data_IF_951916434699
#
_entry.id   IF_951916434699
#
_cell.length_a   1.000
_cell.length_b   1.000
_cell.length_c   1.000
_cell.angle_alpha   90.00
_cell.angle_beta   90.00
_cell.angle_gamma   90.00
#
_symmetry.space_group_name_H-M   'P 1'
#
loop_
_entity.id
_entity.type
_entity.pdbx_description
1 polymer ?
#
# COMPACT_ATOMS: atom_id res chain seq x y z
N UNK A 1 -11.88 28.22 28.52
CA UNK A 1 -11.94 27.49 27.43
C UNK A 1 -10.90 26.39 28.18
N UNK A 2 -11.15 25.35 28.03
CA UNK A 2 -10.07 24.07 29.32
C UNK A 2 -9.65 23.73 28.17
N UNK A 3 -7.73 23.13 28.99
CA UNK A 3 -6.52 23.41 28.33
C UNK A 3 -6.60 21.92 28.01
N UNK A 4 -7.33 21.23 28.16
CA UNK A 4 -7.58 19.56 28.21
C UNK A 4 -8.01 18.89 27.19
N UNK A 5 -8.62 19.61 26.43
CA UNK A 5 -9.43 18.76 25.39
C UNK A 5 -8.49 18.23 24.36
N UNK A 6 -8.25 19.41 24.25
CA UNK A 6 -7.09 19.69 22.71
C UNK A 6 -6.30 18.44 22.34
N UNK A 7 -5.70 17.92 23.55
CA UNK A 7 -4.61 16.92 23.60
C UNK A 7 -4.75 15.76 23.38
N UNK A 8 -5.80 15.89 24.45
CA UNK A 8 -6.62 14.27 24.33
C UNK A 8 -7.21 13.45 22.77
N UNK A 9 -7.93 14.68 21.91
CA UNK A 9 -8.34 14.35 20.63
C UNK A 9 -7.13 14.13 19.57
N UNK A 10 -6.06 15.03 19.52
CA UNK A 10 -5.19 14.30 19.18
C UNK A 10 -4.21 13.38 19.34
N UNK A 11 -3.85 12.89 20.39
CA UNK A 11 -3.77 11.53 20.46
C UNK A 11 -4.48 10.40 20.39
N UNK A 12 -5.99 10.68 20.25
CA UNK A 12 -6.91 9.93 20.12
C UNK A 12 -6.89 9.41 18.36
N UNK A 13 -6.97 10.34 17.60
CA UNK A 13 -6.75 10.34 16.28
C UNK A 13 -5.69 9.44 15.81
N UNK A 14 -4.23 9.63 16.66
CA UNK A 14 -3.30 8.79 16.55
C UNK A 14 -3.36 7.60 16.48
N UNK A 15 -3.84 7.22 17.93
CA UNK A 15 -4.17 5.70 17.45
C UNK A 15 -5.23 5.25 16.46
N UNK A 16 -5.77 6.41 15.97
CA UNK A 16 -6.77 6.21 14.91
C UNK A 16 -5.87 5.35 13.85
N UNK A 17 -4.73 5.83 14.06
CA UNK A 17 -3.79 5.41 12.74
C UNK A 17 -3.69 3.77 12.80
N UNK A 18 -4.11 3.05 13.58
CA UNK A 18 -3.88 1.68 13.99
C UNK A 18 -5.27 0.68 13.23
N UNK A 19 -6.22 1.64 13.07
CA UNK A 19 -7.41 1.21 12.31
C UNK A 19 -7.33 1.19 10.33
N UNK A 20 -5.92 1.51 9.96
CA UNK A 20 -5.71 1.08 8.92
C UNK A 20 -5.67 -0.30 8.17
N UNK A 21 -5.33 -0.78 9.26
CA UNK A 21 -4.93 -2.50 8.96
C UNK A 21 -6.26 -3.14 9.14
N UNK A 22 -7.32 -3.08 10.33
CA UNK A 22 -8.53 -3.55 10.05
C UNK A 22 -9.39 -2.96 8.61
N UNK A 23 -9.11 -1.72 8.55
CA UNK A 23 -9.92 -1.47 7.16
C UNK A 23 -9.62 -2.01 6.34
N UNK A 24 -8.14 -2.46 6.22
CA UNK A 24 -7.48 -3.33 4.96
C UNK A 24 -7.91 -4.82 4.68
N UNK A 25 -8.06 -5.45 5.99
CA UNK A 25 -8.90 -6.42 6.29
C UNK A 25 -10.13 -6.52 6.30
N UNK A 26 -11.02 -5.72 6.30
CA UNK A 26 -12.28 -5.35 6.11
C UNK A 26 -12.47 -5.28 4.78
N UNK A 27 -12.05 -4.89 3.58
CA UNK A 27 -11.26 -5.12 2.34
C UNK A 27 -11.22 -6.53 1.65
N UNK A 28 -10.12 -6.98 2.76
CA UNK A 28 -10.18 -8.67 2.16
C UNK A 28 -11.13 -9.40 2.16
N UNK A 29 -12.16 -9.07 3.86
CA UNK A 29 -13.03 -9.79 4.25
C UNK A 29 -14.51 -9.64 3.25
N UNK A 30 -14.64 -8.49 2.84
CA UNK A 30 -15.53 -7.90 1.62
C UNK A 30 -15.41 -8.38 0.30
N UNK A 31 -13.57 -8.91 -0.09
CA UNK A 31 -13.43 -9.76 -1.23
C UNK A 31 -13.94 -11.10 -1.47
N UNK A 32 -13.37 -11.80 0.18
CA UNK A 32 -14.09 -12.87 0.21
C UNK A 32 -15.48 -13.51 0.05
N UNK A 33 -16.28 -12.22 0.73
CA UNK A 33 -17.63 -12.47 0.44
C UNK A 33 -18.09 -12.59 -0.80
N UNK A 34 -17.59 -11.39 -1.35
CA UNK A 34 -17.88 -11.15 -3.39
C UNK A 34 -17.49 -12.49 -4.02
N UNK A 35 -16.40 -13.39 -3.35
CA UNK A 35 -15.53 -14.03 -3.78
C UNK A 35 -16.78 -15.55 -3.87
N UNK A 36 -17.03 -15.50 -3.03
CA UNK A 36 -18.41 -16.79 -2.69
C UNK A 36 -19.14 -17.24 -3.51
N UNK A 37 -18.96 -18.51 -5.03
CA UNK A 37 -19.07 -19.91 -3.85
C UNK A 37 -16.71 -19.96 -4.27
N UNK A 38 -15.93 -19.05 -5.14
CA UNK A 38 -15.39 -19.59 -5.74
C UNK A 38 -13.76 -19.46 -4.59
N UNK A 39 -13.29 -20.53 -4.39
CA UNK A 39 -11.82 -20.72 -2.99
C UNK A 39 -11.22 -19.48 -3.43
N UNK A 40 -11.32 -19.00 -2.27
CA UNK A 40 -10.21 -18.00 -1.72
C UNK A 40 -9.17 -17.90 -1.43
N UNK A 41 -7.96 -17.89 -1.35
CA UNK A 41 -6.70 -18.32 -0.85
C UNK A 41 -6.34 -16.91 0.21
N UNK A 42 -6.45 -18.04 1.55
CA UNK A 42 -5.62 -17.63 2.70
C UNK A 42 -4.73 -16.50 2.60
N UNK A 43 -4.07 -16.46 1.65
CA UNK A 43 -2.99 -15.47 2.13
C UNK A 43 -3.23 -14.12 1.45
N UNK A 44 -4.42 -13.92 0.92
CA UNK A 44 -5.07 -12.44 0.78
C UNK A 44 -4.79 -11.29 1.99
N UNK A 45 -5.10 -11.54 3.17
CA UNK A 45 -4.48 -10.55 4.45
C UNK A 45 -3.09 -10.17 4.20
N UNK A 46 -2.31 -11.78 4.38
CA UNK A 46 -0.89 -11.16 4.06
C UNK A 46 -0.40 -10.28 3.22
N UNK A 47 -0.71 -10.63 2.00
CA UNK A 47 -0.30 -10.09 1.04
C UNK A 47 -0.93 -8.14 1.38
N UNK A 48 -2.42 -8.33 1.78
CA UNK A 48 -2.66 -6.44 1.86
C UNK A 48 -1.80 -5.72 2.81
N UNK A 49 -1.35 -6.72 3.63
CA UNK A 49 -0.18 -6.21 5.21
C UNK A 49 0.89 -5.69 4.49
N UNK A 50 1.53 -6.77 3.55
CA UNK A 50 2.65 -6.41 3.19
C UNK A 50 2.74 -5.14 1.80
N UNK A 51 1.67 -5.22 1.39
CA UNK A 51 1.42 -4.43 0.39
C UNK A 51 1.70 -2.97 0.88
N UNK A 52 0.39 -2.87 1.88
CA UNK A 52 0.23 -1.64 2.30
C UNK A 52 1.71 -0.86 3.72
N UNK A 53 2.47 -2.48 3.84
CA UNK A 53 3.44 -1.86 4.31
C UNK A 53 4.55 -1.37 3.46
N UNK A 54 4.91 -2.35 2.17
CA UNK A 54 5.76 -1.30 1.30
C UNK A 54 5.39 0.01 0.54
N UNK A 55 3.89 0.30 0.80
CA UNK A 55 4.08 1.50 0.37
C UNK A 55 3.80 2.28 1.13
N UNK A 56 4.08 2.20 2.43
CA UNK A 56 3.88 3.02 3.92
C UNK A 56 5.91 3.46 3.58
N UNK A 57 6.82 2.54 3.57
CA UNK A 57 8.19 2.64 3.39
C UNK A 57 8.33 3.29 2.23
N UNK A 58 7.87 3.33 1.08
CA UNK A 58 7.85 4.15 -0.46
C UNK A 58 7.38 5.75 0.20
N UNK A 59 6.16 5.70 0.91
CA UNK A 59 5.91 6.89 1.22
C UNK A 59 6.68 7.99 2.25
N UNK A 60 7.43 7.04 2.94
CA UNK A 60 7.77 7.47 4.51
C UNK A 60 9.14 8.11 3.48
N UNK A 61 10.28 7.35 2.69
CA UNK A 61 11.33 7.49 2.02
C UNK A 61 11.22 8.67 0.68
N UNK A 62 9.79 9.08 0.23
CA UNK A 62 9.59 9.79 -0.98
C UNK A 62 9.55 11.26 0.34
N UNK A 63 8.89 11.31 1.53
CA UNK A 63 8.90 12.45 2.13
C UNK A 63 9.90 13.88 1.90
N UNK A 64 11.18 13.32 1.92
CA UNK A 64 12.19 14.93 1.79
C UNK A 64 11.54 15.13 0.10
N UNK A 65 10.93 14.60 -0.62
CA UNK A 65 10.85 15.03 -2.26
C UNK A 65 9.51 15.94 -2.36
N UNK A 66 8.67 15.28 -1.57
CA UNK A 66 7.58 16.69 -1.32
C UNK A 66 8.26 18.28 -1.05
N UNK A 67 8.99 18.00 0.23
CA UNK A 67 8.91 19.29 0.99
C UNK A 67 10.72 19.25 1.80
N UNK A 68 11.28 19.98 1.51
CA UNK A 68 13.16 19.94 2.39
C UNK A 68 12.75 20.53 3.70
N UNK A 69 11.82 20.55 4.18
CA UNK A 69 11.19 20.41 6.01
C UNK A 69 11.28 19.11 6.39
N UNK A 70 10.58 18.52 5.39
CA UNK A 70 10.33 17.18 5.81
C UNK A 70 11.73 16.17 5.77
N UNK A 71 12.05 15.70 6.87
CA UNK A 71 13.71 14.88 6.90
C UNK A 71 13.01 13.50 6.80
N UNK A 72 13.65 12.86 6.56
CA UNK A 72 13.88 10.91 6.09
C UNK A 72 13.24 10.75 8.01
N UNK A 73 12.22 9.99 8.33
CA UNK A 73 12.05 9.24 9.88
C UNK A 73 12.47 8.04 9.61
N UNK A 74 13.93 7.79 9.57
CA UNK A 74 15.13 6.95 10.05
C UNK A 74 14.07 5.93 11.18
N UNK A 75 13.23 5.98 12.05
CA UNK A 75 13.16 5.00 12.72
C UNK A 75 11.78 4.26 12.54
N UNK A 76 10.49 5.28 11.67
CA UNK A 76 9.19 4.66 11.39
C UNK A 76 10.04 3.78 10.17
N UNK A 77 11.11 4.41 9.28
CA UNK A 77 11.69 3.40 7.93
C UNK A 77 12.33 2.05 8.41
N UNK A 78 12.90 1.97 9.23
CA UNK A 78 13.15 0.84 10.28
C UNK A 78 12.65 0.16 10.67
N UNK A 79 11.25 0.25 11.16
CA UNK A 79 10.24 -0.39 11.88
C UNK A 79 9.17 -0.76 10.69
N UNK A 80 8.40 0.20 10.25
CA UNK A 80 7.52 -0.33 8.91
C UNK A 80 8.66 -1.71 8.29
N UNK A 81 9.81 -1.20 7.58
CA UNK A 81 10.54 -2.11 6.85
C UNK A 81 10.71 -3.47 7.47
N UNK A 82 11.17 -3.55 8.59
CA UNK A 82 11.19 -4.72 9.56
C UNK A 82 9.69 -5.22 9.36
N UNK A 83 8.37 -4.88 9.65
CA UNK A 83 7.26 -5.34 9.55
C UNK A 83 7.16 -5.94 8.08
N UNK A 84 7.60 -5.11 7.42
CA UNK A 84 7.69 -5.35 5.58
C UNK A 84 8.07 -6.54 5.40
N UNK A 85 9.30 -7.00 5.97
CA UNK A 85 10.18 -8.13 5.82
C UNK A 85 9.79 -8.99 6.41
N UNK A 86 8.87 -9.31 7.67
CA UNK A 86 8.22 -9.89 8.36
C UNK A 86 6.82 -10.75 7.78
N UNK A 87 6.11 -9.38 7.10
CA UNK A 87 5.11 -9.95 6.03
C UNK A 87 5.60 -10.67 5.02
N UNK A 88 6.18 -10.04 3.94
CA UNK A 88 6.66 -11.02 3.31
C UNK A 88 7.61 -12.08 3.19
N UNK A 89 7.84 -12.68 4.59
CA UNK A 89 8.78 -14.06 4.83
C UNK A 89 7.30 -14.90 5.32
N UNK A 90 6.19 -14.15 5.85
CA UNK A 90 5.14 -14.76 6.37
C UNK A 90 4.34 -15.19 5.17
N UNK A 91 4.25 -14.66 4.22
CA UNK A 91 3.58 -14.46 2.90
C UNK A 91 4.43 -16.14 1.57
N UNK A 92 5.84 -15.50 1.64
CA UNK A 92 6.83 -16.61 1.45
C UNK A 92 6.59 -17.98 1.85
N UNK A 93 6.22 -18.11 2.84
CA UNK A 93 6.46 -19.45 4.16
C UNK A 93 4.73 -20.07 3.22
N UNK A 94 3.80 -19.04 3.28
CA UNK A 94 2.23 -19.41 2.68
C UNK A 94 2.24 -20.06 1.43
N UNK A 95 3.07 -19.59 0.52
CA UNK A 95 3.05 -19.57 -0.43
C UNK A 95 4.09 -21.02 -0.80
N UNK A 96 5.02 -20.73 -0.25
CA UNK A 96 5.77 -22.64 -0.33
C UNK A 96 4.98 -24.08 0.19
N UNK A 97 4.45 -23.33 1.80
CA UNK A 97 3.66 -24.44 2.44
C UNK A 97 2.59 -24.83 0.77
N UNK A 98 1.80 -24.29 0.28
CA UNK A 98 0.22 -24.03 -0.68
C UNK A 98 1.05 -25.13 -2.04
N UNK A 99 2.45 -24.51 -2.15
CA UNK A 99 2.63 -25.41 -3.15
C UNK A 99 3.38 -26.72 -2.91
N UNK A 100 3.34 -26.83 -2.08
CA UNK A 100 3.90 -28.45 -1.53
C UNK A 100 2.64 -29.34 -0.82
N UNK A 101 1.52 -28.57 -0.60
CA UNK A 101 0.40 -29.21 -0.35
C UNK A 101 0.64 -29.57 1.24
N UNK A 102 1.02 -29.04 2.08
CA UNK A 102 0.86 -29.52 2.98
C UNK A 102 0.73 -27.92 4.11
N UNK A 103 0.17 -28.43 5.71
CA UNK A 103 -0.38 -26.94 6.33
C UNK A 103 1.07 -26.18 6.61
N UNK A 104 1.56 -24.94 7.05
CA UNK A 104 2.65 -24.32 7.48
C UNK A 104 3.67 -24.87 8.65
N UNK A 105 2.55 -25.39 9.53
CA UNK A 105 3.15 -26.00 10.65
C UNK A 105 4.15 -27.34 10.08
N UNK A 106 3.76 -28.01 9.07
CA UNK A 106 4.54 -29.38 8.54
C UNK A 106 5.52 -28.81 7.62
N UNK A 107 5.76 -27.45 7.28
CA UNK A 107 6.31 -27.22 5.96
C UNK A 107 8.21 -27.31 6.56
N UNK A 108 8.90 -28.18 5.84
CA UNK A 108 10.12 -28.72 6.13
C UNK A 108 11.11 -27.91 5.63
N UNK A 109 12.27 -27.56 5.75
CA UNK A 109 13.20 -26.42 5.44
C UNK A 109 13.65 -26.82 4.48
N UNK A 110 13.63 -28.16 3.76
CA UNK A 110 14.36 -28.78 2.52
C UNK A 110 12.94 -28.19 1.52
N UNK A 111 11.71 -28.67 1.53
CA UNK A 111 10.85 -28.50 0.87
C UNK A 111 10.53 -26.46 0.81
N UNK A 112 10.90 -25.97 1.79
CA UNK A 112 11.22 -24.45 1.52
C UNK A 112 12.21 -24.19 0.88
N UNK A 113 13.37 -24.43 0.81
CA UNK A 113 14.83 -24.48 0.13
C UNK A 113 14.65 -25.09 -1.13
N UNK A 114 14.36 -25.85 -1.77
CA UNK A 114 13.18 -26.40 -2.99
C UNK A 114 12.65 -25.59 -3.71
N UNK A 115 11.29 -25.24 -3.15
CA UNK A 115 10.67 -24.27 -3.90
C UNK A 115 11.00 -22.76 -4.03
N UNK A 116 12.05 -22.53 -3.07
CA UNK A 116 12.56 -20.84 -3.49
C UNK A 116 13.91 -21.06 -4.47
N UNK A 117 14.67 -22.29 -4.38
CA UNK A 117 15.66 -22.58 -5.66
C UNK A 117 15.16 -22.83 -6.87
N UNK A 118 14.04 -23.76 -7.16
CA UNK A 118 13.53 -24.48 -8.37
C UNK A 118 12.16 -23.60 -8.44
N UNK A 119 11.20 -23.37 -7.85
CA UNK A 119 9.59 -22.55 -8.49
C UNK A 119 10.27 -20.84 -8.64
N UNK A 120 9.58 -20.59 -9.99
CA UNK A 120 9.65 -18.82 -9.88
C UNK A 120 9.10 -18.43 -9.21
N UNK A 121 7.83 -18.51 -8.89
CA UNK A 121 7.56 -18.00 -7.53
C UNK A 121 8.47 -17.71 -6.26
N UNK A 122 8.91 -18.70 -5.90
CA UNK A 122 9.40 -19.02 -4.66
C UNK A 122 11.13 -17.98 -4.49
N UNK A 123 11.56 -17.95 -6.22
CA UNK A 123 12.36 -17.21 -6.94
C UNK A 123 12.51 -15.56 -6.78
N UNK A 124 11.25 -15.21 -7.17
CA UNK A 124 10.29 -13.78 -7.00
C UNK A 124 10.78 -13.77 -5.47
N UNK A 125 9.88 -14.44 -5.17
CA UNK A 125 9.40 -13.89 -3.40
C UNK A 125 11.08 -14.11 -2.50
N UNK A 126 11.67 -14.81 -3.02
CA UNK A 126 13.06 -14.49 -1.83
C UNK A 126 13.83 -13.49 -2.39
N UNK A 127 13.63 -12.56 -4.02
CA UNK A 127 14.36 -11.53 -4.32
C UNK A 127 13.38 -10.23 -3.92
N UNK A 128 12.52 -9.97 -3.16
CA UNK A 128 11.68 -9.14 -1.95
C UNK A 128 12.03 -9.44 -1.33
N UNK A 129 11.84 -10.77 -0.30
CA UNK A 129 12.72 -10.95 0.71
C UNK A 129 13.47 -10.08 1.14
N UNK A 130 15.07 -10.51 0.33
CA UNK A 130 16.12 -9.55 0.33
C UNK A 130 16.17 -8.26 0.58
N UNK A 131 14.92 -7.69 -0.93
CA UNK A 131 15.19 -6.46 -0.86
C UNK A 131 14.41 -5.48 0.59
N UNK A 132 13.24 -5.94 0.96
CA UNK A 132 12.68 -6.00 1.62
C UNK A 132 13.91 -5.52 3.07
N UNK A 133 14.75 -6.84 3.34
CA UNK A 133 15.41 -6.38 4.32
C UNK A 133 16.40 -6.07 3.78
N UNK A 134 17.27 -5.22 3.07
CA UNK A 134 17.92 -4.66 2.93
C UNK A 134 17.23 -3.24 3.25
N UNK A 135 16.30 -2.35 2.92
CA UNK A 135 16.15 -1.23 3.51
C UNK A 135 15.76 -1.48 4.96
N UNK A 136 14.88 -2.72 5.78
CA UNK A 136 15.04 -2.47 6.67
C UNK A 136 16.49 -2.14 7.79
N UNK A 137 17.83 -3.26 7.15
CA UNK A 137 18.77 -3.45 7.64
C UNK A 137 19.63 -1.57 7.06
N UNK A 138 19.20 -1.28 6.66
CA UNK A 138 19.79 -0.02 5.88
C UNK A 138 19.14 1.30 6.76
N UNK A 139 17.61 1.10 6.64
CA UNK A 139 17.34 2.02 7.25
C UNK A 139 17.27 1.85 9.03
N UNK A 140 17.94 0.87 9.32
CA UNK A 140 17.84 0.64 11.36
C UNK A 140 19.70 1.12 11.10
N UNK A 141 20.39 1.17 10.41
CA UNK A 141 21.55 1.76 10.35
C UNK A 141 21.84 3.37 10.30
N UNK A 142 21.09 3.74 9.28
CA UNK A 142 20.88 5.21 9.03
C UNK A 142 20.12 5.65 10.10
N UNK A 143 19.27 5.21 10.72
CA UNK A 143 18.99 5.72 12.11
C UNK A 143 20.17 6.00 13.24
N UNK A 144 21.15 5.28 13.11
CA UNK A 144 22.45 5.33 14.27
C UNK A 144 23.13 6.21 13.23
N UNK A 145 23.05 6.30 12.06
CA UNK A 145 24.23 7.63 11.37
C UNK A 145 23.83 8.44 10.48
N UNK A 146 22.36 9.21 10.57
CA UNK A 146 21.82 10.14 9.94
C UNK A 146 22.88 10.83 8.86
N UNK A 147 23.36 11.30 9.09
CA UNK A 147 23.83 12.29 8.73
C UNK A 147 25.07 12.20 7.15
N UNK A 148 24.90 10.49 7.12
CA UNK A 148 25.76 10.00 5.64
C UNK A 148 24.33 9.33 5.41
N UNK A 149 23.32 8.94 5.24
CA UNK A 149 22.49 8.48 4.76
C UNK A 149 21.52 9.01 3.69
N UNK A 150 21.25 8.52 2.48
CA UNK A 150 20.48 8.83 1.80
C UNK A 150 19.26 8.17 1.55
N UNK A 151 17.99 8.91 2.04
CA UNK A 151 16.31 8.24 1.45
C UNK A 151 16.35 7.56 0.14
N UNK A 152 17.06 8.32 -0.77
CA UNK A 152 17.08 7.66 -2.31
C UNK A 152 17.50 6.46 -2.74
N UNK A 153 18.07 5.93 -1.79
CA UNK A 153 18.03 4.52 -1.57
C UNK A 153 17.10 4.05 -1.19
N UNK A 154 16.73 3.78 -0.15
CA UNK A 154 15.16 3.46 0.62
C UNK A 154 14.16 3.61 -0.51
N UNK A 155 14.01 4.90 -1.42
CA UNK A 155 12.90 4.95 -2.24
C UNK A 155 12.93 3.80 -3.35
N UNK A 156 14.35 3.72 -3.52
CA UNK A 156 14.76 2.99 -4.85
C UNK A 156 14.28 1.58 -4.68
N UNK A 157 15.36 1.17 -3.76
CA UNK A 157 14.86 -0.25 -3.59
C UNK A 157 13.66 -0.67 -3.30
N UNK A 158 12.57 0.07 -2.62
CA UNK A 158 11.36 -0.05 -2.05
C UNK A 158 10.24 -0.22 -3.26
N UNK A 159 10.87 0.79 -4.03
CA UNK A 159 10.03 0.74 -5.50
C UNK A 159 10.25 -0.48 -6.19
N UNK A 160 11.29 -1.09 -6.34
CA UNK A 160 11.86 -2.10 -7.03
C UNK A 160 11.02 -3.10 -6.31
N UNK A 161 11.07 -3.16 -4.57
CA UNK A 161 10.53 -4.79 -4.28
C UNK A 161 9.31 -4.65 -4.35
N UNK A 162 8.80 -3.69 -4.49
CA UNK A 162 7.09 -3.52 -4.58
C UNK A 162 6.51 -4.15 -6.18
N UNK A 163 7.66 -3.55 -7.16
CA UNK A 163 7.24 -3.89 -8.58
C UNK A 163 7.76 -5.57 -9.09
N UNK A 164 8.33 -6.21 -8.29
CA UNK A 164 8.69 -7.80 -8.64
C UNK A 164 7.61 -8.24 -8.50
N UNK A 165 6.89 -8.24 -7.90
CA UNK A 165 5.81 -9.54 -7.79
C UNK A 165 4.60 -8.86 -8.84
N UNK A 166 4.18 -7.98 -8.94
CA UNK A 166 3.54 -7.49 -10.00
C UNK A 166 3.82 -8.07 -11.87
N UNK A 167 4.95 -7.03 -11.79
CA UNK A 167 5.79 -7.59 -13.15
C UNK A 167 6.04 -9.21 -14.03
N UNK A 168 6.06 -9.73 -12.60
CA UNK A 168 5.92 -11.12 -12.80
C UNK A 168 4.51 -12.44 -13.19
N UNK A 169 3.75 -11.60 -12.79
CA UNK A 169 1.96 -12.08 -12.79
C UNK A 169 1.47 -12.32 -13.87
N UNK A 170 0.39 -12.54 -14.55
CA UNK A 170 -0.06 -13.43 -15.65
C UNK A 170 -0.47 -11.85 -16.72
N UNK A 171 -0.09 -11.08 -16.32
CA UNK A 171 -0.67 -9.50 -17.35
C UNK A 171 1.31 -9.44 -18.08
N UNK A 172 2.07 -9.71 -17.43
CA UNK A 172 3.59 -9.94 -18.05
C UNK A 172 3.62 -10.49 -19.54
N UNK A 173 2.69 -11.89 -19.66
CA UNK A 173 2.55 -12.30 -20.95
C UNK A 173 1.60 -11.22 -22.33
N UNK A 174 1.53 -10.12 -22.04
CA UNK A 174 0.84 -9.11 -22.53
C UNK A 174 1.81 -8.10 -23.00
N UNK A 175 2.83 -7.64 -24.09
CA UNK A 175 3.25 -6.54 -24.84
C UNK A 175 3.73 -5.15 -23.29
N UNK A 176 2.46 -4.73 -23.09
CA UNK A 176 2.79 -3.50 -22.20
C UNK A 176 2.82 -4.11 -20.64
N UNK A 177 2.18 -5.19 -20.07
CA UNK A 177 1.50 -5.80 -19.10
C UNK A 177 2.36 -5.68 -17.68
N UNK A 178 3.90 -5.96 -18.10
CA UNK A 178 4.53 -5.73 -16.96
C UNK A 178 4.73 -4.58 -16.33
N UNK A 179 4.59 -3.70 -17.48
CA UNK A 179 4.95 -2.10 -17.46
C UNK A 179 3.87 -1.65 -17.06
N UNK A 180 2.87 -1.47 -17.25
CA UNK A 180 1.50 -0.94 -16.52
C UNK A 180 1.43 -1.48 -15.01
N UNK A 181 1.77 -2.93 -14.79
CA UNK A 181 1.61 -3.28 -13.51
C UNK A 181 2.59 -3.03 -12.69
N UNK A 182 3.60 -2.84 -12.90
CA UNK A 182 4.76 -1.57 -12.55
C UNK A 182 4.28 -0.07 -12.06
N UNK A 183 4.14 0.62 -13.31
CA UNK A 183 3.37 1.91 -12.92
C UNK A 183 2.29 1.62 -12.22
N UNK A 184 1.22 0.85 -12.34
CA UNK A 184 -0.47 0.92 -10.97
C UNK A 184 0.25 0.47 -10.30
N UNK A 185 1.31 -0.68 -9.40
CA UNK A 185 1.80 -1.18 -8.45
C UNK A 185 2.71 0.73 -7.44
N UNK A 186 3.72 1.11 -8.39
CA UNK A 186 4.02 2.41 -7.71
C UNK A 186 3.17 4.12 -7.60
N UNK A 187 2.48 3.76 -8.76
CA UNK A 187 1.74 4.80 -8.55
C UNK A 187 0.64 4.52 -6.91
N UNK A 188 0.18 3.53 -6.88
CA UNK A 188 -0.79 2.72 -6.03
C UNK A 188 -0.01 3.24 -4.67
N UNK A 189 1.06 2.84 -4.58
CA UNK A 189 1.57 3.01 -3.32
C UNK A 189 2.51 4.37 -2.75
N UNK A 190 2.48 5.21 -3.78
CA UNK A 190 3.19 6.32 -3.67
C UNK A 190 1.67 7.44 -3.32
N UNK A 191 0.41 7.21 -3.87
CA UNK A 191 -0.71 8.17 -3.37
C UNK A 191 -1.02 7.08 -1.61
N UNK A 192 -1.26 6.29 -1.49
CA UNK A 192 -1.03 5.76 0.03
C UNK A 192 -0.48 6.19 0.33
N UNK A 193 0.64 5.40 0.59
CA UNK A 193 2.11 5.79 1.34
C UNK A 193 2.73 6.88 1.49
N UNK A 194 2.84 8.07 0.97
CA UNK A 194 2.47 9.22 0.91
C UNK A 194 1.68 9.91 1.51
N UNK A 195 0.66 9.89 2.17
CA UNK A 195 -0.39 10.53 2.27
C UNK A 195 -0.35 9.53 3.89
N UNK A 196 -0.27 8.56 3.98
CA UNK A 196 -0.18 7.85 5.25
C UNK A 196 1.29 8.31 5.97
N UNK A 197 2.11 8.30 5.39
CA UNK A 197 3.14 9.00 6.07
C UNK A 197 3.14 10.69 6.29
N UNK A 198 2.31 11.00 5.67
CA UNK A 198 2.05 12.47 6.22
C UNK A 198 1.23 12.73 7.21
N UNK A 199 0.73 12.03 7.63
CA UNK A 199 -0.35 11.42 8.63
C UNK A 199 0.78 10.66 9.75
N UNK A 200 1.54 10.18 9.16
CA UNK A 200 2.44 9.65 10.39
C UNK A 200 3.36 10.77 11.23
N UNK A 201 3.73 11.81 10.26
CA UNK A 201 4.63 13.03 10.45
C UNK A 201 4.52 14.05 10.47
N UNK A 202 3.63 14.69 10.31
CA UNK A 202 3.31 16.07 10.17
C UNK A 202 2.39 16.48 11.39
N UNK A 203 2.32 17.25 11.69
CA UNK A 203 2.38 17.66 13.46
C UNK A 203 1.39 18.88 13.66
N UNK A 204 1.64 20.12 12.89
CA UNK A 204 1.49 21.42 13.00
C UNK A 204 0.08 21.70 11.46
N UNK A 205 -0.51 22.45 12.04
CA UNK A 205 -1.59 23.34 11.37
C UNK A 205 -0.61 23.74 9.91
N UNK A 206 0.50 24.61 10.18
CA UNK A 206 1.36 25.12 9.61
C UNK A 206 2.55 24.44 8.50
N UNK A 207 2.43 23.24 9.19
CA UNK A 207 3.16 22.07 8.09
C UNK A 207 2.37 21.59 7.19
N UNK A 208 1.00 20.98 7.76
CA UNK A 208 -0.28 20.64 6.89
C UNK A 208 -0.80 21.31 5.69
N UNK A 209 -0.69 23.08 6.24
CA UNK A 209 -0.51 24.15 5.11
C UNK A 209 0.42 24.12 3.67
N UNK A 210 1.25 23.81 4.26
CA UNK A 210 1.96 24.18 2.90
C UNK A 210 2.74 22.43 2.08
N UNK A 211 2.59 21.87 2.98
CA UNK A 211 2.55 19.99 2.77
C UNK A 211 1.44 19.76 1.80
N UNK A 212 0.60 19.99 2.14
CA UNK A 212 -0.55 19.17 1.36
C UNK A 212 -1.15 19.61 0.37
N UNK A 213 -0.64 21.05 0.04
CA UNK A 213 -1.06 21.59 -1.56
C UNK A 213 0.07 20.54 -2.33
N UNK A 214 1.46 20.38 -1.81
CA UNK A 214 2.31 19.64 -2.86
C UNK A 214 1.57 18.02 -2.99
N UNK A 215 1.34 17.78 -1.67
CA UNK A 215 1.24 16.04 -1.50
C UNK A 215 -0.23 16.08 -2.90
N UNK A 216 -1.53 16.72 -2.96
CA UNK A 216 -2.57 16.67 -3.49
C UNK A 216 -1.94 17.58 -5.21
N UNK A 217 -0.94 17.89 -5.45
CA UNK A 217 -0.27 18.40 -6.99
C UNK A 217 0.44 16.80 -6.85
N UNK A 218 1.23 15.79 -6.23
CA UNK A 218 1.54 15.06 -6.75
C UNK A 218 0.91 13.80 -6.78
N UNK A 219 -0.06 13.59 -6.33
CA UNK A 219 -1.40 12.52 -6.11
C UNK A 219 -2.26 12.18 -7.27
N UNK A 220 -2.63 14.06 -7.73
CA UNK A 220 -3.17 13.89 -9.60
C UNK A 220 -2.62 12.85 -10.20
N UNK A 221 -1.26 13.19 -10.99
CA UNK A 221 -1.03 12.06 -11.47
C UNK A 221 -0.84 10.73 -11.27
N UNK A 222 -0.43 10.82 -9.81
CA UNK A 222 -0.52 9.18 -10.08
C UNK A 222 -2.24 8.39 -9.55
N UNK A 223 -3.10 9.07 -9.10
CA UNK A 223 -4.40 8.85 -9.73
C UNK A 223 -4.75 8.42 -10.67
N UNK A 224 -3.79 9.42 -11.66
CA UNK A 224 -4.65 9.49 -13.33
C UNK A 224 -4.02 7.77 -13.55
N UNK A 225 -2.58 7.34 -13.43
CA UNK A 225 -1.72 6.84 -13.64
C UNK A 225 -2.48 5.31 -13.07
N UNK A 226 -2.53 5.31 -11.55
CA UNK A 226 -3.67 4.47 -10.82
C UNK A 226 -4.68 3.56 -11.91
N UNK A 227 -6.11 5.01 -12.46
CA UNK A 227 -7.01 4.96 -13.01
C UNK A 227 -6.86 4.14 -14.61
N UNK A 228 -5.87 4.88 -15.37
CA UNK A 228 -5.14 4.24 -16.64
C UNK A 228 -5.30 2.60 -16.85
N UNK A 229 -4.27 2.42 -15.72
CA UNK A 229 -3.55 1.25 -15.62
C UNK A 229 -4.73 0.53 -14.86
N UNK A 230 -5.40 0.52 -14.27
CA UNK A 230 -6.75 -0.18 -13.67
C UNK A 230 -7.75 -0.40 -14.66
N UNK A 231 -8.04 0.87 -15.37
CA UNK A 231 -9.05 0.37 -16.30
C UNK A 231 -8.33 -0.51 -17.68
N UNK A 232 -7.06 -0.15 -17.85
CA UNK A 232 -6.41 -1.09 -19.10
C UNK A 232 -6.57 -2.85 -18.98
N UNK A 233 -6.05 -3.07 -17.51
CA UNK A 233 -5.97 -4.52 -16.40
C UNK A 233 -7.35 -4.74 -16.84
N UNK A 234 -8.34 -4.24 -16.29
CA UNK A 234 -9.65 -4.45 -16.39
C UNK A 234 -10.26 -5.24 -17.46
N UNK A 235 -10.25 -4.29 -18.31
CA UNK A 235 -10.96 -4.67 -20.07
C UNK A 235 -9.77 -5.23 -20.09
N UNK A 236 -8.72 -5.92 -20.66
CA UNK A 236 -7.70 -6.85 -21.00
C UNK A 236 -7.87 -8.09 -20.46
N UNK A 237 -8.51 -8.52 -18.58
CA UNK A 237 -9.19 -9.31 -17.71
C UNK A 237 -10.38 -9.77 -18.22
N UNK A 238 -11.32 -8.85 -18.16
CA UNK A 238 -13.05 -9.13 -18.41
C UNK A 238 -13.61 -10.08 -19.45
N UNK A 239 -12.98 -9.01 -20.82
CA UNK A 239 -13.12 -9.86 -21.85
C UNK A 239 -14.83 -10.41 -22.37
N UNK A 240 -15.36 -10.46 -21.19
CA UNK A 240 -17.39 -10.29 -21.48
C UNK A 240 -17.78 -9.74 -20.43
N UNK A 241 -18.30 -8.85 -20.53
CA UNK A 241 -18.86 -8.08 -19.59
C UNK A 241 -20.32 -9.20 -18.85
N UNK A 242 -20.53 -9.83 -19.07
CA UNK A 242 -21.49 -10.81 -18.52
C UNK A 242 -20.60 -11.29 -17.51
N UNK A 243 -19.55 -11.85 -17.40
CA UNK A 243 -18.86 -12.52 -16.65
C UNK A 243 -17.85 -11.46 -15.25
N UNK A 244 -18.94 -10.34 -15.03
CA UNK A 244 -18.52 -9.11 -14.80
C UNK A 244 -19.33 -9.15 -13.64
N UNK A 245 -21.08 -9.71 -13.54
CA UNK A 245 -21.66 -10.10 -12.33
C UNK A 245 -21.65 -11.86 -12.16
N UNK A 246 -21.48 -12.79 -13.21
CA UNK A 246 -21.76 -13.85 -12.52
C UNK A 246 -20.44 -14.97 -12.36
N UNK A 247 -19.08 -14.28 -12.06
CA UNK A 247 -17.73 -15.00 -11.60
C UNK A 247 -17.58 -13.96 -9.90
N UNK A 248 -16.99 -14.69 -8.81
CA UNK A 248 -16.44 -14.15 -7.89
C UNK A 248 -15.15 -12.78 -8.16
N UNK A 249 -14.07 -13.02 -9.23
CA UNK A 249 -13.36 -12.33 -9.52
C UNK A 249 -14.47 -10.77 -9.94
N UNK A 250 -15.52 -11.41 -10.93
CA UNK A 250 -16.05 -10.22 -11.20
C UNK A 250 -16.53 -9.26 -10.57
N UNK A 251 -17.74 -9.88 -9.73
CA UNK A 251 -17.98 -9.24 -8.16
C UNK A 251 -16.92 -8.41 -7.69
N UNK A 252 -15.81 -8.85 -7.31
CA UNK A 252 -15.07 -7.89 -6.48
C UNK A 252 -14.23 -6.92 -7.26
N UNK A 253 -13.89 -6.98 -9.14
CA UNK A 253 -13.52 -6.17 -9.62
C UNK A 253 -14.55 -4.73 -9.44
N UNK A 254 -15.96 -5.17 -10.02
CA UNK A 254 -16.56 -4.48 -9.60
C UNK A 254 -16.52 -3.74 -8.43
N UNK A 255 -16.64 -4.14 -7.50
CA UNK A 255 -16.77 -2.91 -5.62
C UNK A 255 -15.44 -2.61 -6.00
N UNK A 256 -14.06 -3.08 -6.39
CA UNK A 256 -13.31 -2.08 -6.72
C UNK A 256 -12.95 -1.02 -7.51
N UNK A 257 -13.99 -0.78 -7.92
CA UNK A 257 -13.94 -0.20 -9.13
C UNK A 257 -15.04 1.27 -8.78
N UNK A 258 -16.19 0.41 -8.19
CA UNK A 258 -16.98 1.43 -7.86
C UNK A 258 -16.03 2.26 -5.93
N UNK A 259 -15.36 1.49 -5.38
CA UNK A 259 -13.96 2.32 -4.24
C UNK A 259 -12.95 3.09 -4.79
N UNK A 260 -13.06 2.74 -6.17
CA UNK A 260 -11.77 3.76 -6.74
C UNK A 260 -13.30 4.93 -7.18
N UNK A 261 -13.85 4.62 -7.76
CA UNK A 261 -14.72 6.22 -8.14
C UNK A 261 -15.00 6.87 -7.06
N UNK A 262 -15.10 6.31 -5.73
CA UNK A 262 -15.92 6.86 -4.90
C UNK A 262 -14.56 7.96 -4.32
N UNK A 263 -13.02 6.92 -4.46
CA UNK A 263 -12.15 7.81 -3.84
C UNK A 263 -11.87 9.15 -5.03
N UNK A 264 -12.12 8.84 -6.02
CA UNK A 264 -11.59 9.87 -6.96
C UNK A 264 -13.15 10.68 -6.73
N UNK A 265 -13.86 10.85 -6.14
CA UNK A 265 -15.21 11.75 -6.23
C UNK A 265 -14.24 12.37 -4.65
N UNK A 266 -14.14 11.71 -3.67
CA UNK A 266 -13.25 12.24 -2.74
C UNK A 266 -12.27 13.11 -2.69
N UNK A 267 -11.53 13.03 -3.56
CA UNK A 267 -10.18 13.06 -3.78
C UNK A 267 -10.47 15.00 -4.60
N UNK A 268 -11.34 14.85 -5.60
CA UNK A 268 -11.73 16.01 -6.09
C UNK A 268 -12.71 16.90 -4.86
N UNK A 269 -13.38 16.10 -4.26
CA UNK A 269 -14.15 16.66 -3.24
C UNK A 269 -12.85 17.91 -2.10
N UNK A 270 -11.61 16.82 -1.74
CA UNK A 270 -10.84 17.41 -0.74
C UNK A 270 -9.87 18.28 -1.20
N UNK A 271 -9.74 18.12 -2.85
CA UNK A 271 -9.26 19.30 -3.22
C UNK A 271 -10.16 21.05 -3.82
N UNK A 272 -11.15 20.57 -3.44
CA UNK A 272 -11.95 21.91 -3.28
C UNK A 272 -12.28 22.25 -1.78
N UNK A 273 -11.80 21.74 -0.96
CA UNK A 273 -12.80 22.35 0.44
C UNK A 273 -12.13 21.47 1.63
N UNK A 274 -10.45 20.84 1.47
CA UNK A 274 -9.90 20.48 2.62
C UNK A 274 -8.58 21.76 1.61
N UNK A 275 -7.89 21.14 1.34
CA UNK A 275 -6.79 22.29 0.69
C UNK A 275 -6.70 23.30 0.55
N UNK A 276 -7.60 24.11 -0.37
CA UNK A 276 -7.64 25.85 -0.10
C UNK A 276 -7.88 26.15 1.57
N UNK A 277 -8.49 25.62 1.92
CA UNK A 277 -8.63 25.68 4.02
C UNK A 277 -7.90 25.57 4.69
N UNK A 278 -6.96 24.41 4.36
CA UNK A 278 -5.25 23.85 4.77
C UNK A 278 -4.46 25.35 4.76
N UNK A 279 -4.52 25.25 3.27
CA UNK A 279 -3.63 26.21 2.81
C UNK A 279 -3.15 27.54 3.36
N UNK A 280 -4.50 28.50 3.43
CA UNK A 280 -4.99 29.74 4.15
C UNK A 280 -4.86 29.56 5.71
N UNK A 281 -4.42 28.48 6.33
CA UNK A 281 -3.97 28.18 7.43
C UNK A 281 -5.38 28.01 8.22
N UNK A 282 -6.84 27.57 7.48
CA UNK A 282 -7.80 27.73 8.15
C UNK A 282 -8.21 26.52 8.88
N UNK A 283 -7.72 25.99 8.80
CA UNK A 283 -8.02 24.16 8.75
C UNK A 283 -7.25 23.87 10.24
N UNK A 284 -7.42 23.33 11.26
CA UNK A 284 -6.67 22.87 12.44
C UNK A 284 -5.69 21.38 11.86
N UNK A 285 -4.92 20.81 12.75
CA UNK A 285 -3.94 19.70 12.56
C UNK A 285 -4.89 18.46 12.47
N UNK A 286 -5.79 18.43 13.32
CA UNK A 286 -6.28 17.08 14.23
C UNK A 286 -7.82 17.08 12.47
N UNK A 287 -8.41 18.33 12.20
CA UNK A 287 -9.31 18.10 11.01
C UNK A 287 -8.27 17.66 10.00
N UNK A 288 -7.43 17.97 9.78
CA UNK A 288 -6.61 17.68 8.24
C UNK A 288 -6.09 15.93 8.82
N UNK A 289 -5.79 15.53 9.59
CA UNK A 289 -5.07 14.27 9.84
C UNK A 289 -6.22 13.27 9.78
N UNK A 290 -7.35 13.90 10.36
CA UNK A 290 -9.06 13.14 10.37
C UNK A 290 -9.27 12.88 8.95
N UNK A 291 -9.10 14.03 7.67
CA UNK A 291 -9.39 14.03 6.50
C UNK A 291 -8.36 12.92 5.93
N UNK A 292 -6.76 13.21 6.60
CA UNK A 292 -5.96 12.18 5.89
C UNK A 292 -6.38 10.58 5.90
N UNK A 293 -6.72 10.56 7.25
CA UNK A 293 -7.35 9.26 8.14
C UNK A 293 -8.68 8.05 7.02
N UNK A 294 -9.26 9.53 7.02
CA UNK A 294 -10.26 8.87 6.21
C UNK A 294 -10.06 8.23 4.96
N UNK A 295 -9.46 8.78 4.55
CA UNK A 295 -9.10 8.93 2.84
C UNK A 295 -8.10 7.48 2.78
N UNK A 296 -6.78 7.43 4.17
CA UNK A 296 -6.09 6.70 3.86
C UNK A 296 -7.21 4.94 3.98
N UNK A 297 -7.97 4.65 4.99
CA UNK A 297 -8.41 4.00 5.78
C UNK A 297 -9.31 3.62 4.01
N UNK A 298 -9.91 4.43 3.28
CA UNK A 298 -10.83 3.65 1.95
C UNK A 298 -9.88 3.14 1.27
N UNK A 299 -8.36 3.69 1.27
CA UNK A 299 -7.70 3.24 -0.06
C UNK A 299 -7.13 1.58 0.58
N UNK A 300 -6.85 1.85 2.22
CA UNK A 300 -6.43 0.88 2.55
C UNK A 300 -7.75 -0.34 2.06
N UNK A 301 -9.03 -0.43 2.15
CA UNK A 301 -10.07 -1.36 1.99
C UNK A 301 -10.08 -1.68 0.75
N UNK A 302 -9.40 -0.74 -0.44
CA UNK A 302 -9.24 -1.00 -1.90
C UNK A 302 -7.56 -1.74 -1.76
N UNK A 303 -7.08 -1.48 -1.19
CA UNK A 303 -5.77 -2.67 -1.38
C UNK A 303 -6.00 -3.96 -0.57
N UNK A 304 -7.13 -3.81 0.22
CA UNK A 304 -7.69 -5.28 0.70
C UNK A 304 -8.28 -6.10 -0.39
N UNK A 305 -9.54 -5.23 -1.08
CA UNK A 305 -10.01 -5.79 -2.46
C UNK A 305 -8.87 -6.13 -3.47
N UNK A 306 -8.01 -5.27 -3.44
CA UNK A 306 -7.19 -5.55 -4.94
C UNK A 306 -5.90 -7.47 -4.52
N UNK A 307 -6.18 -7.31 -3.77
CA UNK A 307 -4.48 -8.16 -3.09
C UNK A 307 -5.82 -9.64 -3.10
N UNK A 308 -7.25 -9.73 -2.68
CA UNK A 308 -8.15 -10.68 -2.74
C UNK A 308 -8.47 -11.00 -4.09
N UNK A 309 -8.48 -9.76 -5.29
CA UNK A 309 -8.61 -10.09 -6.60
C UNK A 309 -7.67 -10.98 -7.01
N UNK A 310 -6.33 -10.57 -6.84
CA UNK A 310 -5.32 -10.79 -6.98
C UNK A 310 -4.81 -12.46 -6.67
N UNK A 311 -5.95 -13.22 -6.10
CA UNK A 311 -5.55 -14.72 -5.61
C UNK A 311 -6.87 -15.30 -5.99
N UNK A 312 -8.06 -14.80 -6.58
CA UNK A 312 -8.91 -15.23 -7.17
C UNK A 312 -8.54 -15.72 -8.28
N UNK A 313 -9.38 -16.66 -8.53
CA UNK A 313 -8.87 -17.50 -9.97
C UNK A 313 -10.08 -17.20 -10.88
#
# INVERSE_FOLDING_TARGET
>A
MRPGTAGSRSTALRYALLLVVPAALVGVAAGWALAAPDPVQAEAPVRTLADGLGATVLGLAALPRLHDRLRPAWRLLAVFGGLWTLAEFVLLSTEAAEVVGVPLSRLRAGDFGDYVAHVSGGQIGIAVLIGTAAVACYSTLAFRRPERASADLVLVFAAVTLVLRPITGHMSQQTLGSVLAAVHALAAGAWFGLLLALALVVRTRGEWAVILPRYSGWALPAVAAVTVTGVVNGLVRVGDPVALADTGYGRILLAKTVMALALLGLGWWWRRSWVPVATDHRMSADDSLRRALIEVMVMAAVFGLAATLSVTA
#
